data_IF_500946403256
#
_entry.id   IF_500946403256
#
_cell.length_a   1.000
_cell.length_b   1.000
_cell.length_c   1.000
_cell.angle_alpha   90.00
_cell.angle_beta   90.00
_cell.angle_gamma   90.00
#
_symmetry.space_group_name_H-M   'P 1'
#
loop_
_entity.id
_entity.type
_entity.pdbx_description
1 polymer ?
#
# COMPACT_ATOMS: atom_id res chain seq x y z
N UNK A 1 2.84 0.82 -26.14
CA UNK A 1 2.39 0.48 -24.95
C UNK A 1 3.03 -1.29 -24.41
N UNK A 2 3.76 -1.33 -23.44
CA UNK A 2 4.34 -2.39 -23.43
C UNK A 2 3.51 -3.48 -21.95
N UNK A 3 3.02 -4.21 -22.61
CA UNK A 3 1.54 -4.75 -21.68
C UNK A 3 2.66 -6.16 -20.88
N UNK A 4 3.70 -5.72 -20.68
CA UNK A 4 4.68 -6.89 -19.82
C UNK A 4 4.58 -5.62 -18.34
N UNK A 5 4.85 -4.66 -18.74
CA UNK A 5 4.95 -3.45 -17.59
C UNK A 5 3.51 -2.84 -16.89
N UNK A 6 2.68 -2.77 -17.80
CA UNK A 6 1.22 -2.76 -17.24
C UNK A 6 0.81 -3.77 -16.67
N UNK A 7 1.28 -5.36 -16.51
CA UNK A 7 0.39 -6.58 -16.11
C UNK A 7 1.58 -6.04 -14.52
N UNK A 8 3.12 -5.97 -14.39
CA UNK A 8 3.50 -6.16 -13.23
C UNK A 8 2.87 -4.62 -12.61
N UNK A 9 2.91 -3.42 -13.39
CA UNK A 9 2.08 -2.24 -12.80
C UNK A 9 0.50 -2.35 -12.28
N UNK A 10 -0.19 -3.41 -12.41
CA UNK A 10 -1.44 -3.88 -12.11
C UNK A 10 -1.23 -4.81 -10.78
N UNK A 11 -0.18 -5.49 -10.60
CA UNK A 11 0.27 -6.24 -9.48
C UNK A 11 0.92 -5.54 -8.28
N UNK A 12 1.52 -4.71 -8.70
CA UNK A 12 1.88 -3.54 -7.34
C UNK A 12 0.47 -2.88 -7.21
N UNK A 13 -0.06 -2.71 -7.87
CA UNK A 13 -1.42 -1.44 -7.63
C UNK A 13 -2.29 -2.83 -6.87
N UNK A 14 -2.53 -3.98 -6.72
CA UNK A 14 -3.14 -5.21 -6.15
C UNK A 14 -2.60 -5.18 -4.96
N UNK A 15 -1.31 -5.09 -4.49
CA UNK A 15 -0.59 -5.00 -3.61
C UNK A 15 -0.55 -3.69 -2.37
N UNK A 16 -0.64 -2.76 -2.96
CA UNK A 16 -1.23 -1.31 -2.69
C UNK A 16 -2.53 -1.87 -1.74
N UNK A 17 -3.70 -1.72 -2.64
CA UNK A 17 -5.15 -1.85 -2.42
C UNK A 17 -4.99 -2.84 -0.93
N UNK A 18 -4.40 -4.42 -0.76
CA UNK A 18 -4.68 -4.90 0.31
C UNK A 18 -3.42 -4.47 1.03
N UNK A 19 -2.52 -3.26 1.35
CA UNK A 19 -1.88 -2.98 2.16
C UNK A 19 -2.84 -1.81 2.94
N UNK A 20 -3.47 -1.33 2.15
CA UNK A 20 -4.33 -0.10 2.48
C UNK A 20 -5.41 -0.58 3.85
N UNK A 21 -6.24 -1.89 2.87
CA UNK A 21 -7.15 -2.65 3.89
C UNK A 21 -7.14 -2.87 5.10
N UNK A 22 -5.74 -3.70 5.15
CA UNK A 22 -4.70 -4.09 6.18
C UNK A 22 -4.14 -2.82 7.19
N UNK A 23 -3.80 -1.67 6.49
CA UNK A 23 -3.59 -0.45 7.22
C UNK A 23 -4.28 -0.10 8.19
N UNK A 24 -6.35 0.17 7.55
CA UNK A 24 -7.16 0.52 8.04
C UNK A 24 -7.19 0.21 9.35
N UNK A 25 -7.66 -1.45 9.16
CA UNK A 25 -8.01 -2.71 10.39
C UNK A 25 -6.91 -2.38 11.33
N UNK A 26 -5.35 -2.31 10.93
CA UNK A 26 -4.33 -2.37 12.31
C UNK A 26 -4.63 -0.70 12.93
N UNK A 27 -4.93 -0.12 11.76
CA UNK A 27 -5.05 1.23 12.79
C UNK A 27 -6.36 1.52 13.45
N UNK A 28 -7.42 0.96 13.25
CA UNK A 28 -8.62 1.20 13.64
C UNK A 28 -8.45 -0.09 15.00
N UNK A 29 -8.22 -0.70 14.79
CA UNK A 29 -7.49 -1.42 16.32
C UNK A 29 -6.58 -1.15 16.78
N UNK A 30 -5.66 -0.32 16.00
CA UNK A 30 -4.56 -0.04 16.96
C UNK A 30 -5.02 1.44 18.08
N UNK A 31 -5.81 2.62 17.54
CA UNK A 31 -6.71 3.80 18.45
C UNK A 31 -7.97 2.70 19.26
N UNK A 32 -8.35 1.75 18.87
CA UNK A 32 -9.23 0.92 20.60
C UNK A 32 -8.10 0.31 21.54
N UNK A 33 -6.96 -0.31 21.00
CA UNK A 33 -6.17 -0.45 21.83
C UNK A 33 -5.26 0.46 22.82
N UNK A 34 -5.12 1.41 22.46
CA UNK A 34 -4.80 2.28 23.48
C UNK A 34 -5.54 2.55 24.72
N UNK A 35 -6.76 2.22 24.65
CA UNK A 35 -7.51 2.04 26.15
C UNK A 35 -6.51 1.51 26.86
N UNK A 36 -6.33 0.81 26.11
CA UNK A 36 -5.54 -0.93 27.09
C UNK A 36 -3.96 -0.83 27.31
N UNK A 37 -3.55 0.90 26.84
CA UNK A 37 -1.91 1.08 27.14
C UNK A 37 -1.32 0.02 25.96
N UNK A 38 -1.85 -0.95 24.98
CA UNK A 38 -1.56 -1.05 24.08
C UNK A 38 -1.44 -0.54 22.52
N UNK A 39 0.07 0.08 22.27
CA UNK A 39 0.48 0.44 21.27
C UNK A 39 0.51 -0.34 19.82
N UNK A 40 0.80 -1.24 19.92
CA UNK A 40 1.40 -2.43 18.86
C UNK A 40 0.87 -2.33 17.57
N UNK A 41 -0.62 -2.61 17.87
CA UNK A 41 -1.43 -2.21 16.18
C UNK A 41 -1.59 -1.03 16.06
N UNK A 42 -1.35 0.01 16.60
CA UNK A 42 -1.24 1.67 16.43
C UNK A 42 0.08 1.58 15.60
N UNK A 43 1.24 1.23 16.06
CA UNK A 43 2.94 1.40 15.60
C UNK A 43 3.20 0.79 14.40
N UNK A 44 2.35 -0.85 13.82
CA UNK A 44 2.25 -1.28 13.02
C UNK A 44 1.20 -0.72 11.58
N UNK A 45 0.07 -0.28 11.93
CA UNK A 45 -0.32 0.41 11.03
C UNK A 45 0.06 1.89 10.51
N UNK A 46 0.98 2.64 11.17
CA UNK A 46 1.55 4.17 10.93
C UNK A 46 2.52 3.20 9.96
N UNK A 47 3.17 2.35 10.71
CA UNK A 47 4.75 1.61 9.46
C UNK A 47 4.00 1.30 8.44
N UNK A 48 3.21 0.79 7.61
CA UNK A 48 2.13 0.42 7.10
C UNK A 48 1.75 1.59 6.15
N UNK A 49 2.15 2.54 6.58
CA UNK A 49 1.71 3.71 5.57
C UNK A 49 2.94 4.32 4.80
N UNK A 50 4.37 4.39 4.90
CA UNK A 50 5.05 4.44 4.23
C UNK A 50 5.12 3.53 3.52
N UNK A 51 4.69 2.28 3.32
CA UNK A 51 4.93 1.10 2.61
C UNK A 51 4.15 0.63 1.38
N UNK A 52 2.63 1.00 1.68
CA UNK A 52 1.48 2.10 0.72
C UNK A 52 1.64 2.63 0.33
N UNK A 53 2.22 3.73 0.65
CA UNK A 53 3.01 4.97 -0.75
C UNK A 53 4.31 4.50 -1.35
N UNK A 54 5.22 3.63 -1.09
CA UNK A 54 5.99 2.95 -2.02
C UNK A 54 5.30 2.15 -3.38
N UNK A 55 4.26 0.99 -2.52
CA UNK A 55 3.57 0.31 -3.29
C UNK A 55 3.00 1.21 -4.78
N UNK A 56 2.06 2.27 -4.03
CA UNK A 56 1.42 3.45 -5.25
C UNK A 56 2.30 3.60 -6.18
N UNK A 57 3.41 4.11 -5.50
CA UNK A 57 4.57 5.18 -6.54
C UNK A 57 4.73 4.00 -7.71
N UNK A 58 5.22 2.92 -7.05
CA UNK A 58 5.83 2.10 -7.72
C UNK A 58 4.91 1.34 -9.22
N UNK A 59 3.34 1.40 -8.42
CA UNK A 59 2.80 0.86 -9.11
C UNK A 59 2.37 1.54 -10.50
N UNK A 60 1.93 3.02 -10.17
CA UNK A 60 1.56 4.28 -10.83
C UNK A 60 2.73 4.51 -11.87
N UNK A 61 3.70 4.36 -11.50
CA UNK A 61 5.19 4.48 -12.20
C UNK A 61 5.24 3.46 -13.27
N UNK A 62 5.43 2.19 -13.46
CA UNK A 62 4.99 1.16 -13.97
C UNK A 62 3.96 1.43 -15.43
N UNK A 63 2.53 1.39 -14.66
CA UNK A 63 1.72 2.01 -15.44
C UNK A 63 1.93 2.84 -16.27
N UNK A 64 2.34 4.49 -15.81
CA UNK A 64 2.84 5.45 -16.61
C UNK A 64 3.96 5.05 -17.80
N UNK A 65 4.72 4.07 -17.35
CA UNK A 65 5.95 3.84 -18.29
C UNK A 65 5.47 2.44 -19.29
N UNK A 66 4.43 1.97 -19.10
CA UNK A 66 3.69 1.11 -19.78
C UNK A 66 3.04 1.90 -21.21
N UNK A 67 2.45 2.75 -20.72
CA UNK A 67 1.11 3.44 -21.36
C UNK A 67 1.80 5.13 -22.49
N UNK A 68 2.95 5.50 -21.63
CA UNK A 68 3.78 6.62 -22.06
C UNK A 68 5.19 6.18 -22.72
N UNK A 69 6.00 5.42 -22.16
CA UNK A 69 6.94 4.96 -22.26
C UNK A 69 6.88 4.27 -23.63
N UNK A 70 8.06 4.85 -24.22
CA UNK A 70 8.77 3.79 -25.96
C UNK A 70 8.85 2.43 -25.25
#
# INVERSE_FOLDING_TARGET
MNKEKLVKGGMWLSGFSISIILSAITLYTGFHNMKYENYTMLIIGLLLIPVIFFFAYKGLSLILESIFGD
#
